data_IF_803824496849
#
_entry.id   IF_803824496849
#
_cell.length_a   1.000
_cell.length_b   1.000
_cell.length_c   1.000
_cell.angle_alpha   90.00
_cell.angle_beta   90.00
_cell.angle_gamma   90.00
#
_symmetry.space_group_name_H-M   'P 1'
#
loop_
_entity.id
_entity.type
_entity.pdbx_description
1 polymer ?
#
# COMPACT_ATOMS: atom_id res chain seq x y z
N UNK A 1 12.35 22.63 -9.66
CA UNK A 1 11.47 22.17 -8.05
C UNK A 1 11.00 21.07 -7.92
N UNK A 2 10.80 20.33 -6.12
CA UNK A 2 10.06 19.16 -5.78
C UNK A 2 8.63 19.67 -6.28
N UNK A 3 7.92 19.06 -6.77
CA UNK A 3 6.20 18.70 -6.73
C UNK A 3 6.16 18.37 -5.38
N UNK A 4 5.44 19.23 -4.41
CA UNK A 4 5.32 19.01 -2.71
C UNK A 4 3.86 18.22 -2.37
N UNK A 5 3.12 18.02 -3.60
CA UNK A 5 1.76 17.55 -3.75
C UNK A 5 1.91 16.27 -3.45
N UNK A 6 0.75 15.75 -2.62
CA UNK A 6 0.68 14.17 -2.52
C UNK A 6 -0.78 13.63 -2.56
N UNK A 7 -0.81 12.83 -3.58
CA UNK A 7 -2.51 11.60 -3.30
C UNK A 7 -2.61 11.33 -1.98
N UNK A 8 -3.39 11.34 -0.76
CA UNK A 8 -3.94 10.63 -0.04
C UNK A 8 -4.57 9.84 0.10
N UNK A 9 -4.90 8.30 -0.03
CA UNK A 9 -5.68 7.34 -0.27
C UNK A 9 -5.71 6.73 1.30
N UNK A 10 -7.24 6.03 1.61
CA UNK A 10 -7.47 5.62 2.76
C UNK A 10 -7.91 4.25 2.26
N UNK A 11 -7.20 2.87 2.84
CA UNK A 11 -6.97 1.65 2.77
C UNK A 11 -8.21 1.52 4.07
N UNK A 12 -8.91 0.05 3.42
CA UNK A 12 -9.57 -0.85 4.45
C UNK A 12 -8.60 -2.33 4.04
N UNK A 13 -7.92 -3.06 5.01
CA UNK A 13 -6.93 -4.13 4.64
C UNK A 13 -7.32 -5.08 5.55
N UNK A 14 -7.46 -6.66 5.36
CA UNK A 14 -8.09 -7.74 5.95
C UNK A 14 -6.07 -8.34 6.04
N UNK A 15 -5.69 -8.73 6.84
CA UNK A 15 -4.34 -9.66 6.93
C UNK A 15 -4.45 -10.95 7.80
N UNK A 16 -3.71 -11.65 7.78
CA UNK A 16 -3.35 -13.11 8.29
C UNK A 16 -1.87 -12.31 9.55
N UNK A 17 -1.28 -11.35 9.00
CA UNK A 17 -0.12 -11.18 9.51
C UNK A 17 -0.52 -9.40 10.01
N UNK A 18 0.75 -8.85 11.05
CA UNK A 18 0.56 -7.76 11.84
C UNK A 18 -0.32 -6.59 10.66
N UNK A 19 -1.05 -5.39 11.07
CA UNK A 19 -1.43 -4.47 10.12
C UNK A 19 -0.23 -3.66 9.89
N UNK A 20 0.74 -3.16 10.44
CA UNK A 20 2.08 -2.36 10.19
C UNK A 20 2.80 -3.05 8.96
N UNK A 21 2.88 -4.71 9.28
CA UNK A 21 4.05 -5.03 8.16
C UNK A 21 2.95 -5.60 6.60
N UNK A 22 1.83 -5.56 6.58
CA UNK A 22 0.93 -5.46 6.12
C UNK A 22 1.33 -4.32 4.74
N UNK A 23 0.80 -3.47 5.29
CA UNK A 23 0.66 -1.69 4.95
C UNK A 23 1.94 -1.49 4.60
N UNK A 24 2.88 -1.86 5.27
CA UNK A 24 4.52 -1.58 5.00
C UNK A 24 4.87 -2.45 3.16
N UNK A 25 3.94 -3.50 3.13
CA UNK A 25 4.25 -4.57 2.44
C UNK A 25 3.29 -3.35 0.95
N UNK A 26 2.33 -3.27 1.16
CA UNK A 26 0.93 -2.91 0.22
C UNK A 26 1.90 -1.37 -0.22
N UNK A 27 2.60 -0.87 0.37
CA UNK A 27 3.26 0.55 0.50
C UNK A 27 4.37 0.63 -0.22
N UNK A 28 5.45 -0.48 -0.36
CA UNK A 28 6.59 -0.79 -0.86
C UNK A 28 6.15 -0.89 -2.34
N UNK A 29 5.14 -1.81 -2.66
CA UNK A 29 4.55 -2.38 -3.98
C UNK A 29 4.30 -1.34 -4.71
N UNK A 30 3.71 -0.55 -4.16
CA UNK A 30 2.65 0.97 -5.04
C UNK A 30 3.60 1.71 -5.11
N UNK A 31 4.79 2.02 -4.88
CA UNK A 31 5.60 2.81 -4.96
C UNK A 31 7.22 2.58 -6.09
N UNK A 32 8.05 2.27 -5.24
CA UNK A 32 9.22 2.40 -6.10
C UNK A 32 9.50 0.73 -6.77
N UNK A 33 8.34 0.01 -6.67
CA UNK A 33 8.31 -1.49 -7.34
C UNK A 33 9.34 -2.66 -6.80
N UNK A 34 10.29 -1.98 -5.74
CA UNK A 34 11.33 -3.02 -5.00
C UNK A 34 11.57 -2.91 -3.84
N UNK A 35 10.93 -4.16 -3.08
CA UNK A 35 11.00 -4.17 -1.71
C UNK A 35 12.45 -4.30 -1.43
N UNK A 36 13.42 -4.50 -2.15
CA UNK A 36 15.25 -4.44 -1.79
C UNK A 36 15.81 -3.32 -2.73
N UNK A 37 16.77 -2.84 -1.93
CA UNK A 37 17.37 -1.95 -2.55
C UNK A 37 18.06 -2.27 -4.17
N UNK A 38 17.77 -1.81 -4.87
CA UNK A 38 18.71 -2.16 -6.26
C UNK A 38 20.31 -1.73 -6.20
N UNK A 39 20.95 -2.56 -6.82
CA UNK A 39 22.28 -1.99 -6.41
C UNK A 39 22.38 -0.68 -7.50
N UNK A 40 23.14 -0.03 -7.05
CA UNK A 40 23.35 1.66 -7.99
C UNK A 40 21.85 1.93 -7.68
N UNK A 41 20.59 2.19 -7.44
CA UNK A 41 20.01 3.18 -6.95
C UNK A 41 20.53 4.13 -5.86
N UNK A 42 20.39 5.37 -5.68
CA UNK A 42 20.96 6.40 -4.55
C UNK A 42 20.10 6.16 -4.02
N UNK A 43 19.99 6.62 -2.53
CA UNK A 43 19.22 6.56 -1.50
C UNK A 43 17.85 7.57 -1.68
N UNK A 44 18.74 8.81 -2.33
CA UNK A 44 17.65 9.69 -2.90
C UNK A 44 16.46 9.65 -3.99
N UNK A 45 16.54 8.39 -4.59
CA UNK A 45 15.38 8.23 -5.85
C UNK A 45 14.17 7.38 -5.07
N UNK A 46 14.60 6.78 -3.72
CA UNK A 46 13.64 5.85 -3.12
C UNK A 46 12.97 7.17 -1.74
N UNK A 47 13.87 8.01 -1.53
CA UNK A 47 13.16 9.26 -0.46
C UNK A 47 12.02 10.29 -1.20
N UNK A 48 12.41 10.08 -2.96
CA UNK A 48 11.30 10.71 -3.48
C UNK A 48 10.31 10.30 -4.19
N UNK A 49 10.30 8.98 -4.32
CA UNK A 49 9.32 8.18 -4.70
C UNK A 49 8.49 7.08 -3.96
N UNK A 50 9.38 7.11 -2.84
CA UNK A 50 8.38 6.22 -1.60
C UNK A 50 6.88 6.79 -1.19
N UNK A 51 6.33 5.63 -1.41
CA UNK A 51 4.52 6.32 -0.38
C UNK A 51 5.03 6.08 0.75
N UNK A 52 4.50 7.02 1.78
CA UNK A 52 4.07 7.18 3.01
C UNK A 52 3.39 6.47 3.58
N UNK A 53 3.29 5.50 4.44
CA UNK A 53 2.09 5.40 5.56
C UNK A 53 2.20 6.22 6.69
N UNK A 54 0.73 7.07 6.47
CA UNK A 54 1.16 7.95 7.76
C UNK A 54 -0.38 7.95 8.86
N UNK A 55 -0.65 6.48 8.83
CA UNK A 55 -1.28 5.94 9.81
C UNK A 55 -1.87 4.77 9.80
N UNK A 56 -1.97 3.66 10.54
CA UNK A 56 -2.48 2.67 10.33
C UNK A 56 -3.55 2.55 11.92
N UNK A 57 -4.29 1.84 11.74
CA UNK A 57 -5.21 2.01 12.79
C UNK A 57 -6.18 0.71 12.43
N UNK A 58 -5.83 -0.48 13.62
CA UNK A 58 -6.80 -1.68 14.00
C UNK A 58 -8.31 -0.89 13.91
N UNK A 59 -8.89 -2.14 13.42
CA UNK A 59 -10.53 -2.37 13.56
C UNK A 59 -10.69 -3.71 14.29
N UNK A 60 -9.56 -4.64 14.80
CA UNK A 60 -9.58 -5.58 15.68
C UNK A 60 -9.49 -7.17 14.65
N UNK A 61 -10.15 -8.02 15.28
CA UNK A 61 -9.61 -9.21 14.67
C UNK A 61 -11.37 -9.79 13.96
N UNK A 62 -11.33 -10.69 12.74
CA UNK A 62 -12.89 -10.46 12.69
C UNK A 62 -12.59 -12.01 11.38
N UNK A 63 -13.95 -12.17 11.13
CA UNK A 63 -13.77 -13.64 9.94
C UNK A 63 -13.82 -13.02 8.46
N UNK A 64 -12.57 -13.18 7.61
CA UNK A 64 -12.22 -13.11 6.67
C UNK A 64 -13.39 -12.34 5.49
N UNK A 65 -13.60 -11.11 5.09
CA UNK A 65 -15.20 -10.44 4.22
C UNK A 65 -14.87 -11.16 2.88
N UNK A 66 -13.50 -11.30 1.73
CA UNK A 66 -13.79 -11.97 0.43
C UNK A 66 -13.68 -13.77 0.88
N UNK A 67 -13.99 -14.26 -0.36
CA UNK A 67 -13.19 -15.95 -0.07
C UNK A 67 -12.42 -15.82 -1.23
N UNK A 68 -11.23 -16.29 0.03
CA UNK A 68 -9.61 -15.75 -0.33
C UNK A 68 -9.26 -17.75 -0.90
N UNK A 69 -8.06 -17.51 -0.86
CA UNK A 69 -7.22 -18.65 -1.22
C UNK A 69 -6.79 -20.26 -0.27
N UNK A 70 -6.74 -19.04 0.81
CA UNK A 70 -6.88 -19.55 2.19
C UNK A 70 -8.17 -19.36 2.80
N UNK A 71 -8.66 -20.21 3.50
CA UNK A 71 -9.35 -20.37 4.49
C UNK A 71 -9.16 -19.64 5.80
N UNK A 72 -8.88 -18.43 6.82
CA UNK A 72 -8.40 -18.42 8.11
C UNK A 72 -9.99 -18.21 8.46
N UNK A 73 -9.82 -18.82 10.17
CA UNK A 73 -10.87 -18.86 11.29
C UNK A 73 -11.08 -16.87 11.34
N UNK A 74 -9.96 -16.32 11.22
CA UNK A 74 -10.10 -15.13 11.94
C UNK A 74 -8.48 -14.27 10.99
N UNK A 75 -8.98 -12.99 10.98
CA UNK A 75 -7.99 -11.76 9.91
C UNK A 75 -8.03 -10.93 11.43
N UNK A 76 -6.68 -10.17 11.09
CA UNK A 76 -6.95 -8.94 11.75
C UNK A 76 -7.21 -7.91 10.76
N UNK A 77 -8.16 -7.00 10.72
CA UNK A 77 -8.58 -5.77 10.04
C UNK A 77 -7.80 -4.30 10.58
N UNK A 78 -7.65 -3.42 9.59
CA UNK A 78 -7.66 -1.83 9.51
C UNK A 78 -7.61 -1.18 8.80
N UNK A 79 -7.76 0.47 9.02
CA UNK A 79 -7.66 1.50 8.09
C UNK A 79 -6.07 1.77 7.76
N UNK A 80 -5.99 1.97 6.86
CA UNK A 80 -4.21 2.68 6.76
C UNK A 80 -4.46 3.68 6.09
N UNK A 81 -3.77 4.49 5.86
CA UNK A 81 -3.54 6.12 4.83
C UNK A 81 -2.35 6.18 4.39
N UNK A 82 -2.30 6.00 3.16
CA UNK A 82 -0.76 6.20 2.35
C UNK A 82 -0.81 7.84 1.70
N UNK A 83 0.34 8.08 1.68
CA UNK A 83 0.25 9.27 0.70
C UNK A 83 1.34 8.86 -0.63
N UNK A 84 1.23 8.90 -1.45
CA UNK A 84 1.93 9.03 -2.62
C UNK A 84 2.38 10.54 -3.30
N UNK A 85 3.88 10.70 -3.16
CA UNK A 85 4.09 11.62 -3.99
C UNK A 85 3.82 11.99 -5.81
N UNK A 86 3.03 13.26 -5.74
CA UNK A 86 2.39 13.79 -6.83
C UNK A 86 3.52 13.53 -8.45
N UNK A 87 4.68 13.61 -7.70
CA UNK A 87 5.71 13.53 -8.73
C UNK A 87 5.77 11.44 -9.75
N UNK A 88 5.25 10.89 -8.96
CA UNK A 88 4.90 9.44 -9.30
C UNK A 88 3.48 9.28 -10.45
N UNK A 89 2.55 10.64 -10.01
CA UNK A 89 1.12 10.09 -11.02
C UNK A 89 1.35 11.65 -12.00
N UNK A 90 1.79 12.41 -11.79
CA UNK A 90 1.56 13.62 -12.85
C UNK A 90 -0.10 13.67 -13.12
N UNK A 91 -0.01 14.06 -13.81
CA UNK A 91 -1.71 14.91 -14.14
C UNK A 91 -2.65 13.96 -15.25
N UNK A 92 -2.41 12.51 -14.73
CA UNK A 92 -2.73 11.72 -15.87
C UNK A 92 -4.05 10.58 -14.59
N UNK A 93 -5.27 10.31 -15.12
CA UNK A 93 -5.87 9.79 -14.33
C UNK A 93 -5.63 8.39 -14.41
N UNK A 94 -5.16 7.69 -15.59
CA UNK A 94 -4.60 6.60 -15.85
C UNK A 94 -3.49 6.18 -14.96
N UNK A 95 -2.48 7.00 -14.85
CA UNK A 95 -1.26 6.78 -13.56
C UNK A 95 -2.16 6.97 -12.60
N UNK A 96 -2.68 7.73 -12.21
CA UNK A 96 -3.02 7.54 -10.86
C UNK A 96 -3.97 5.80 -10.13
N UNK A 97 -4.52 5.44 -11.06
CA UNK A 97 -5.14 4.52 -11.18
C UNK A 97 -4.55 3.09 -11.04
N UNK A 98 -3.46 3.23 -11.31
CA UNK A 98 -2.29 1.90 -11.41
C UNK A 98 -1.50 2.38 -10.72
N UNK A 99 -1.63 3.49 -9.97
CA UNK A 99 -0.58 3.64 -8.50
C UNK A 99 -1.29 3.25 -7.51
N UNK A 100 -2.20 3.80 -7.53
CA UNK A 100 -3.17 3.33 -6.42
C UNK A 100 -3.74 2.31 -5.69
N UNK A 101 -4.51 1.39 -7.40
CA UNK A 101 -5.03 0.50 -7.15
C UNK A 101 -4.49 -0.92 -8.51
N UNK A 102 -3.26 -0.71 -8.73
CA UNK A 102 -2.95 -1.44 -9.63
C UNK A 102 -2.83 -3.04 -9.02
N UNK A 103 -1.38 -3.57 -8.57
CA UNK A 103 -1.52 -4.80 -8.25
C UNK A 103 -1.31 -5.21 -7.02
N UNK A 104 -2.41 -4.27 -5.67
CA UNK A 104 -2.85 -4.13 -4.52
C UNK A 104 -3.32 -4.87 -4.92
N UNK A 105 -5.05 -5.87 -5.44
CA UNK A 105 -5.59 -6.99 -4.73
C UNK A 105 -4.60 -8.55 -5.22
N UNK A 106 -3.41 -8.46 -5.68
CA UNK A 106 -2.12 -9.58 -5.83
C UNK A 106 -1.27 -9.82 -4.95
N UNK A 107 -1.73 -9.06 -4.03
CA UNK A 107 -0.49 -9.22 -2.16
C UNK A 107 -1.27 -10.61 -1.71
N UNK A 108 -0.06 -11.29 -1.81
CA UNK A 108 -0.49 -12.80 -1.11
C UNK A 108 -0.75 -13.12 0.67
N UNK A 109 -0.40 -11.57 1.00
CA UNK A 109 -0.39 -11.11 2.64
C UNK A 109 -1.69 -10.53 2.89
N UNK A 110 -2.51 -9.96 1.82
CA UNK A 110 -3.67 -9.07 1.59
C UNK A 110 -5.07 -9.96 1.75
N UNK A 111 -5.75 -9.91 2.31
CA UNK A 111 -7.11 -11.03 1.97
C UNK A 111 -7.95 -10.20 1.62
N UNK A 112 -8.37 -8.85 1.80
CA UNK A 112 -8.95 -8.06 1.14
C UNK A 112 -8.29 -6.39 1.16
N UNK A 113 -8.03 -5.43 0.23
CA UNK A 113 -7.77 -4.06 0.16
C UNK A 113 -8.82 -3.47 -0.22
N UNK A 114 -9.70 -3.37 -0.67
CA UNK A 114 -10.54 -2.07 -1.21
C UNK A 114 -10.44 -0.21 -0.80
N UNK A 115 -9.59 0.16 -1.79
CA UNK A 115 -9.08 1.33 -1.72
C UNK A 115 -10.96 2.24 -1.74
#
# INVERSE_FOLDING_TARGET
MRDQRVVRCTYYLESEIDPEQAAAAMAGEQSSGTFVPVPGESPRIRERHAAQIVGVRELGVRSPSPPSRSRPEEVRAARVVVEYPMENIGTDLATLQTTIAGNLFELGELFACPA
#
